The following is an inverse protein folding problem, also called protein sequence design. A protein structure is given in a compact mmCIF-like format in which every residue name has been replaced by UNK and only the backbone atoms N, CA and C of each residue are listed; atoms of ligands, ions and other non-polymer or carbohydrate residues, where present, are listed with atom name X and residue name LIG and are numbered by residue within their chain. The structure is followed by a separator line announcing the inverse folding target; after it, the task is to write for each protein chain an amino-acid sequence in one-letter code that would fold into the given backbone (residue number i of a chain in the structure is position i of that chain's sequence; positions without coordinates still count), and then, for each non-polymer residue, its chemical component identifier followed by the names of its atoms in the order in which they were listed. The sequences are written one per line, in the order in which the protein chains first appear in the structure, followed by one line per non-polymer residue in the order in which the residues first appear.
data_IF_870254606406
#
_entry.id   IF_870254606406
#
_cell.length_a   1.000
_cell.length_b   1.000
_cell.length_c   1.000
_cell.angle_alpha   90.00
_cell.angle_beta   90.00
_cell.angle_gamma   90.00
#
_symmetry.space_group_name_H-M   'P 1'
#
loop_
_entity.id
_entity.type
_entity.pdbx_description
1 polymer ?
#
# COMPACT_ATOMS: atom_id res chain seq x y z
N UNK A 1 4.36 -5.16 -52.90
CA UNK A 1 3.76 -5.91 -51.70
C UNK A 1 4.75 -6.48 -50.61
N UNK A 2 5.23 -5.88 -49.88
CA UNK A 2 5.88 -6.40 -48.35
C UNK A 2 5.13 -7.47 -47.46
N UNK A 3 5.31 -8.51 -47.30
CA UNK A 3 4.61 -9.42 -46.06
C UNK A 3 5.50 -9.12 -45.09
N UNK A 4 5.03 -8.49 -43.80
CA UNK A 4 6.10 -8.12 -42.62
C UNK A 4 5.65 -9.29 -42.05
N UNK A 5 6.52 -10.23 -41.58
CA UNK A 5 6.67 -11.18 -40.93
C UNK A 5 6.20 -11.22 -39.60
N UNK A 6 5.78 -11.86 -39.26
CA UNK A 6 4.73 -12.17 -37.64
C UNK A 6 5.85 -12.58 -36.94
N UNK A 7 6.87 -12.95 -37.39
CA UNK A 7 7.84 -12.98 -36.23
C UNK A 7 8.75 -11.93 -35.54
N UNK A 8 8.54 -10.45 -36.09
CA UNK A 8 9.27 -9.24 -35.47
C UNK A 8 8.22 -9.04 -34.76
N UNK A 9 7.35 -9.13 -33.97
CA UNK A 9 6.39 -9.17 -33.18
C UNK A 9 6.64 -9.43 -31.47
N UNK A 10 7.02 -10.40 -31.72
CA UNK A 10 7.57 -11.28 -30.57
C UNK A 10 8.76 -11.31 -29.86
N UNK A 11 9.23 -10.47 -30.36
CA UNK A 11 11.21 -10.01 -30.17
C UNK A 11 11.11 -8.86 -29.39
N UNK A 12 9.66 -7.82 -29.27
CA UNK A 12 10.01 -5.87 -28.91
C UNK A 12 9.57 -6.53 -27.77
N UNK A 13 8.52 -7.30 -26.99
CA UNK A 13 7.78 -7.47 -25.69
C UNK A 13 8.63 -7.83 -24.50
N UNK A 14 9.91 -8.81 -24.61
CA UNK A 14 11.00 -8.88 -23.87
C UNK A 14 11.67 -8.68 -22.83
N UNK A 15 11.36 -7.14 -22.73
CA UNK A 15 12.36 -5.74 -22.72
C UNK A 15 11.95 -5.30 -21.60
N UNK A 16 10.83 -5.16 -20.91
CA UNK A 16 10.37 -4.40 -20.07
C UNK A 16 9.87 -4.81 -18.82
N UNK A 17 9.54 -6.12 -18.74
CA UNK A 17 9.38 -7.15 -17.81
C UNK A 17 10.17 -7.41 -16.54
N UNK A 18 11.65 -6.91 -16.51
CA UNK A 18 12.65 -7.17 -15.64
C UNK A 18 13.34 -6.10 -15.02
N UNK A 19 12.73 -4.84 -15.07
CA UNK A 19 12.68 -3.80 -13.95
C UNK A 19 11.73 -3.61 -12.24
N UNK A 20 11.12 -4.73 -12.42
CA UNK A 20 10.06 -4.42 -11.36
C UNK A 20 10.23 -5.78 -10.16
N UNK A 21 11.49 -6.51 -10.54
CA UNK A 21 12.12 -8.14 -9.86
C UNK A 21 13.03 -7.14 -8.28
N UNK A 22 13.30 -6.02 -7.86
CA UNK A 22 14.62 -5.42 -7.15
C UNK A 22 13.68 -4.80 -6.11
N UNK A 23 12.51 -5.02 -6.00
CA UNK A 23 11.98 -4.73 -4.51
C UNK A 23 12.12 -5.16 -3.05
N UNK A 24 13.06 -6.38 -2.87
CA UNK A 24 13.55 -6.79 -1.83
C UNK A 24 14.32 -7.64 -2.25
N UNK A 25 16.03 -7.39 -2.29
CA UNK A 25 17.06 -8.53 -2.48
C UNK A 25 17.75 -8.76 -1.05
N UNK A 26 17.28 -9.88 -0.67
CA UNK A 26 17.91 -10.50 0.84
C UNK A 26 19.25 -11.26 0.00
N UNK A 27 20.67 -10.61 0.38
CA UNK A 27 21.82 -10.89 0.29
C UNK A 27 22.31 -11.44 1.51
N UNK A 28 22.30 -13.08 1.06
CA UNK A 28 22.75 -13.66 2.28
C UNK A 28 24.41 -13.77 1.94
N UNK A 29 25.11 -13.15 2.90
CA UNK A 29 26.35 -13.36 3.62
C UNK A 29 26.50 -14.26 4.80
N UNK A 30 27.09 -15.50 4.36
CA UNK A 30 27.23 -16.42 5.83
C UNK A 30 25.84 -16.60 6.18
N UNK A 31 25.39 -16.64 7.46
CA UNK A 31 24.43 -17.45 8.48
C UNK A 31 23.51 -15.67 8.75
N UNK A 32 23.99 -14.40 7.82
CA UNK A 32 22.80 -13.22 8.29
C UNK A 32 22.21 -12.76 7.03
N UNK A 33 20.65 -13.15 7.19
CA UNK A 33 19.83 -12.72 5.97
C UNK A 33 19.42 -11.13 6.25
N UNK A 34 20.33 -10.25 5.40
CA UNK A 34 20.08 -8.59 5.58
C UNK A 34 18.45 -8.36 4.78
N UNK A 35 17.28 -7.82 5.26
CA UNK A 35 16.54 -7.67 4.94
C UNK A 35 16.20 -5.85 4.16
N UNK A 36 16.00 -6.00 2.69
CA UNK A 36 16.30 -4.78 2.37
C UNK A 36 14.56 -4.25 1.83
N UNK A 37 14.26 -3.00 2.48
CA UNK A 37 13.38 -2.44 1.66
C UNK A 37 13.09 -1.00 0.40
N UNK A 38 12.30 -1.33 -0.33
CA UNK A 38 12.46 -0.29 -1.59
C UNK A 38 11.61 1.12 -0.63
N UNK A 39 12.73 2.16 -0.96
CA UNK A 39 11.87 3.20 -0.08
C UNK A 39 10.49 3.86 -0.73
N UNK A 40 10.26 3.62 -2.36
CA UNK A 40 9.34 4.08 -3.07
C UNK A 40 8.23 3.45 -3.06
N UNK A 41 8.63 2.13 -3.16
CA UNK A 41 7.19 1.54 -2.71
C UNK A 41 7.06 1.75 -1.18
N UNK A 42 7.51 1.55 0.06
CA UNK A 42 7.12 1.75 1.22
C UNK A 42 6.14 2.95 1.19
N UNK A 43 6.45 3.91 0.40
CA UNK A 43 6.18 5.45 0.57
C UNK A 43 4.94 6.03 -0.53
N UNK A 44 5.13 5.01 -1.31
CA UNK A 44 3.93 4.89 -1.91
C UNK A 44 2.50 4.05 -1.77
N UNK A 45 3.15 3.09 -1.19
CA UNK A 45 2.07 2.20 -0.81
C UNK A 45 1.24 2.87 0.81
N UNK A 46 2.31 3.36 1.65
CA UNK A 46 1.53 4.04 2.95
C UNK A 46 0.81 5.46 2.50
N UNK A 47 1.19 6.20 1.39
CA UNK A 47 0.39 7.52 1.60
C UNK A 47 -0.68 7.14 0.33
N UNK A 48 -0.76 6.35 -0.69
CA UNK A 48 -2.45 5.47 -0.81
C UNK A 48 -2.87 5.19 0.41
N UNK A 49 -2.73 4.20 1.49
CA UNK A 49 -3.01 4.17 2.63
C UNK A 49 -3.73 5.54 3.25
N UNK A 50 -3.01 6.47 3.51
CA UNK A 50 -3.01 7.67 4.16
C UNK A 50 -4.12 8.54 3.23
N UNK A 51 -4.37 8.39 1.98
CA UNK A 51 -4.86 9.18 0.80
C UNK A 51 -6.37 8.72 1.24
N UNK A 52 -6.54 7.19 1.50
CA UNK A 52 -7.64 6.66 1.21
C UNK A 52 -8.05 6.80 2.47
N UNK A 53 -7.77 6.35 3.61
CA UNK A 53 -8.10 6.65 5.57
C UNK A 53 -8.68 8.10 4.93
N UNK A 54 -7.87 9.13 4.87
CA UNK A 54 -8.45 10.74 4.64
C UNK A 54 -9.62 11.21 4.43
N UNK A 55 -9.66 10.81 2.81
CA UNK A 55 -11.24 10.71 2.42
C UNK A 55 -12.12 9.88 2.97
N UNK A 56 -12.07 8.65 3.14
CA UNK A 56 -13.19 7.48 3.77
C UNK A 56 -13.93 7.83 4.83
N UNK A 57 -12.98 8.60 6.36
CA UNK A 57 -13.38 9.17 7.49
C UNK A 57 -14.22 10.24 6.77
N UNK A 58 -14.49 11.50 5.67
CA UNK A 58 -15.65 12.19 5.31
C UNK A 58 -16.32 11.92 4.63
N UNK A 59 -17.08 10.77 3.98
CA UNK A 59 -17.99 10.20 3.36
C UNK A 59 -18.91 9.74 4.65
N UNK A 60 -20.30 10.45 4.60
CA UNK A 60 -21.28 10.97 5.26
C UNK A 60 -21.66 9.48 6.06
N UNK A 61 -21.74 8.29 5.25
CA UNK A 61 -22.35 6.83 5.77
C UNK A 61 -20.79 6.58 6.83
N UNK A 62 -19.62 6.75 6.30
CA UNK A 62 -18.61 6.06 6.90
C UNK A 62 -18.47 7.22 8.53
N UNK A 63 -18.47 8.44 8.41
CA UNK A 63 -18.46 8.82 9.75
C UNK A 63 -19.63 8.58 10.84
N UNK A 64 -20.71 8.42 10.09
CA UNK A 64 -21.81 8.34 10.63
C UNK A 64 -21.95 6.65 11.38
N UNK A 65 -21.36 5.75 10.58
CA UNK A 65 -20.83 4.52 11.61
C UNK A 65 -19.87 4.20 11.81
N UNK A 66 -18.57 5.01 12.59
CA UNK A 66 -17.78 4.96 13.48
C UNK A 66 -18.28 5.79 14.46
N UNK A 67 -19.74 6.75 14.17
CA UNK A 67 -19.42 7.53 15.37
C UNK A 67 -18.27 9.08 15.73
N UNK A 68 -18.56 9.51 17.34
CA UNK A 68 -17.84 10.67 17.05
C UNK A 68 -16.33 10.72 17.71
N UNK A 69 -16.74 9.43 18.86
CA UNK A 69 -15.44 8.72 19.56
C UNK A 69 -14.43 8.23 18.45
N UNK A 70 -14.26 6.98 17.39
CA UNK A 70 -14.06 6.19 16.53
C UNK A 70 -13.34 7.42 15.52
N UNK A 71 -14.07 8.23 14.68
CA UNK A 71 -13.72 9.47 14.27
C UNK A 71 -12.26 10.09 14.40
N UNK A 72 -12.77 10.56 16.33
CA UNK A 72 -11.63 11.66 16.30
C UNK A 72 -10.31 9.92 16.76
N UNK A 73 -10.35 9.02 16.97
CA UNK A 73 -9.46 7.78 16.78
C UNK A 73 -9.02 7.90 15.41
N UNK A 74 -9.42 7.75 14.48
CA UNK A 74 -9.51 7.81 13.13
C UNK A 74 -8.28 8.74 12.65
N UNK A 75 -8.74 10.03 12.96
CA UNK A 75 -7.58 11.19 12.74
C UNK A 75 -6.02 10.98 13.62
N UNK A 76 -6.63 10.47 14.74
CA UNK A 76 -5.13 10.32 15.24
C UNK A 76 -4.51 9.21 14.47
N UNK A 77 -4.69 8.27 14.38
CA UNK A 77 -4.02 7.18 13.25
C UNK A 77 -3.71 7.79 12.36
N UNK A 78 -4.48 8.75 11.64
CA UNK A 78 -4.35 9.12 10.01
C UNK A 78 -2.41 10.49 10.10
N UNK A 79 -2.93 11.30 11.62
CA UNK A 79 -1.69 11.83 11.82
C UNK A 79 -0.26 11.44 12.49
N UNK A 80 -0.75 9.75 12.77
CA UNK A 80 -0.07 9.22 13.39
C UNK A 80 0.98 8.24 12.36
N UNK A 81 -0.04 7.74 11.48
CA UNK A 81 1.00 7.30 9.81
C UNK A 81 1.26 8.13 8.83
N UNK A 82 0.86 9.34 9.82
CA UNK A 82 1.85 10.75 8.31
C UNK A 82 3.11 10.69 9.00
N UNK A 83 3.38 10.67 9.97
CA UNK A 83 4.61 11.54 11.20
C UNK A 83 5.27 10.24 10.90
N UNK A 84 4.49 8.83 10.70
CA UNK A 84 5.38 7.62 10.30
C UNK A 84 6.35 7.57 9.55
N UNK A 85 5.44 7.82 8.37
CA UNK A 85 5.71 8.20 6.88
C UNK A 85 7.10 9.06 7.00
N UNK A 86 7.00 10.35 7.25
CA UNK A 86 7.73 11.45 6.90
C UNK A 86 9.35 10.59 8.18
N UNK A 87 8.95 10.23 9.09
CA UNK A 87 9.69 9.19 10.12
C UNK A 87 10.98 9.03 9.23
N UNK A 88 10.19 7.85 8.52
CA UNK A 88 10.67 6.94 7.58
C UNK A 88 11.45 7.05 6.29
N UNK A 89 10.82 8.14 5.59
CA UNK A 89 11.57 8.90 4.71
C UNK A 89 12.78 9.42 5.06
N UNK A 90 13.09 10.64 6.21
CA UNK A 90 13.65 11.10 7.20
C UNK A 90 15.27 9.99 7.26
N UNK A 91 14.41 8.39 7.78
CA UNK A 91 15.42 7.51 7.80
C UNK A 91 16.40 6.64 6.91
N UNK A 92 15.65 6.70 5.32
CA UNK A 92 15.61 6.43 4.64
C UNK A 92 16.81 7.45 3.39
N UNK A 93 16.63 9.13 3.96
CA UNK A 93 17.47 9.72 3.10
C UNK A 93 17.32 9.85 1.69
N UNK A 94 18.24 9.77 0.80
CA UNK A 94 18.44 9.63 -0.78
C UNK A 94 18.08 8.54 -1.17
N UNK A 95 18.45 7.39 -0.17
CA UNK A 95 18.84 5.73 -0.65
C UNK A 95 17.43 5.58 -1.60
N UNK A 96 17.28 4.73 -2.52
CA UNK A 96 16.14 3.54 -3.02
C UNK A 96 16.00 3.09 -2.38
N UNK A 97 16.94 2.29 -1.47
CA UNK A 97 16.95 0.93 -0.74
C UNK A 97 17.22 1.05 0.87
N UNK A 98 16.84 0.71 1.53
CA UNK A 98 17.42 0.37 3.57
C UNK A 98 17.07 -0.59 3.62
N UNK A 99 18.18 -1.44 4.30
CA UNK A 99 17.89 -2.09 5.21
C UNK A 99 16.94 -2.00 6.42
N UNK A 100 16.51 -3.10 6.71
CA UNK A 100 15.46 -3.14 7.93
C UNK A 100 15.91 -3.21 9.07
N UNK A 101 17.06 -4.12 9.14
CA UNK A 101 17.98 -4.25 10.73
C UNK A 101 18.59 -2.56 11.20
N UNK A 102 18.43 -1.40 10.64
CA UNK A 102 18.63 -0.34 11.21
C UNK A 102 17.50 -0.01 11.74
N UNK A 103 17.86 0.32 13.27
CA UNK A 103 17.28 0.38 14.29
C UNK A 103 16.15 1.47 14.12
N UNK A 104 16.63 3.19 13.26
CA UNK A 104 15.54 4.16 12.65
C UNK A 104 14.82 3.65 11.80
N UNK A 105 15.30 2.92 10.74
CA UNK A 105 14.11 2.48 9.48
C UNK A 105 13.46 1.27 10.21
N UNK A 106 13.99 0.61 10.94
CA UNK A 106 12.69 -0.12 11.85
C UNK A 106 11.68 0.43 12.50
N UNK A 107 12.40 1.12 13.51
CA UNK A 107 10.97 1.91 14.12
C UNK A 107 10.11 2.75 13.59
N UNK A 108 10.47 3.57 12.15
CA UNK A 108 9.57 4.07 11.38
C UNK A 108 8.79 2.92 10.68
N UNK A 109 9.16 2.03 10.19
CA UNK A 109 8.97 1.01 9.53
C UNK A 109 7.40 0.51 10.15
N UNK A 110 7.97 -0.65 11.68
CA UNK A 110 7.07 -1.08 12.35
C UNK A 110 6.03 -0.07 12.89
N UNK A 111 6.04 1.57 13.16
CA UNK A 111 5.25 2.26 13.39
C UNK A 111 4.01 2.40 12.11
N UNK A 112 4.89 2.64 10.80
CA UNK A 112 3.86 2.65 9.81
C UNK A 112 3.07 1.21 9.81
N UNK A 113 3.35 0.03 9.83
CA UNK A 113 2.78 -1.34 10.21
C UNK A 113 1.64 -0.97 10.73
N UNK A 114 1.90 -0.90 12.54
CA UNK A 114 1.36 -0.69 13.14
C UNK A 114 -0.23 0.36 13.11
N UNK A 115 0.25 1.64 12.29
CA UNK A 115 -0.99 2.31 11.75
C UNK A 115 -1.93 1.96 10.96
N UNK A 116 -1.20 1.23 9.58
CA UNK A 116 -1.73 0.84 9.29
C UNK A 116 -3.31 -0.11 9.47
N UNK A 117 -2.90 -1.02 9.84
CA UNK A 117 -3.17 -1.51 10.72
C UNK A 117 -4.64 -1.35 12.05
N UNK A 118 -4.50 -0.16 12.13
CA UNK A 118 -5.55 0.41 12.75
C UNK A 118 -6.54 0.92 11.63
N UNK A 119 -5.76 1.42 10.29
CA UNK A 119 -6.36 2.05 9.54
C UNK A 119 -7.61 0.70 9.09
N UNK A 120 -7.30 -0.57 8.82
CA UNK A 120 -7.73 -2.01 8.60
C UNK A 120 -8.63 -2.03 9.76
N UNK A 121 -8.66 -1.60 10.89
CA UNK A 121 -9.60 -1.97 11.90
C UNK A 121 -10.60 -1.30 12.31
N UNK A 122 -10.28 0.16 12.35
CA UNK A 122 -10.94 1.45 12.68
C UNK A 122 -12.14 1.73 11.24
N UNK A 123 -11.49 1.80 9.87
CA UNK A 123 -12.36 2.62 8.76
C UNK A 123 -12.72 1.54 7.73
N UNK A 124 -11.87 0.38 7.15
CA UNK A 124 -12.07 -0.48 6.49
C UNK A 124 -12.96 -1.72 6.88
N UNK A 125 -12.69 -2.07 8.28
CA UNK A 125 -14.02 -2.56 8.99
C UNK A 125 -15.25 -2.27 9.30
N UNK A 126 -15.41 -0.66 9.15
CA UNK A 126 -16.54 -0.09 9.37
C UNK A 126 -17.22 0.21 7.81
N UNK A 127 -16.57 0.33 7.32
CA UNK A 127 -16.90 -0.04 5.41
C UNK A 127 -17.48 -1.22 4.44
N UNK A 128 -16.73 -2.22 5.07
CA UNK A 128 -17.11 -3.24 4.74
C UNK A 128 -18.71 -3.82 5.49
N UNK A 129 -18.27 -3.95 7.08
CA UNK A 129 -19.73 -3.86 7.71
C UNK A 129 -20.94 -3.00 7.28
N UNK A 130 -20.57 -1.89 7.19
CA UNK A 130 -22.04 -1.21 6.84
C UNK A 130 -22.23 -1.00 5.26
N UNK A 131 -21.56 -1.23 4.34
CA UNK A 131 -21.92 -1.31 3.18
C UNK A 131 -23.01 -2.50 2.71
N UNK A 132 -22.96 -3.83 3.31
CA UNK A 132 -23.80 -4.84 3.33
C UNK A 132 -24.56 -4.12 2.96
N UNK A 133 -25.75 -3.09 3.83
CA UNK A 133 -26.86 -2.80 3.86
C UNK A 133 -27.62 -1.74 3.23
N UNK A 134 -26.39 -1.14 2.42
CA UNK A 134 -26.32 0.23 1.82
C UNK A 134 -26.66 0.17 0.20
N UNK A 135 -27.34 0.39 -0.63
CA UNK A 135 -27.10 0.61 -2.28
C UNK A 135 -26.82 1.71 -2.75
N UNK A 136 -25.21 1.94 -2.79
CA UNK A 136 -25.41 3.53 -3.42
C UNK A 136 -23.99 3.39 -4.43
N UNK A 137 -23.45 4.29 -5.16
CA UNK A 137 -22.66 4.46 -5.93
C UNK A 137 -21.15 4.52 -5.03
N UNK A 138 -21.65 5.37 -4.27
CA UNK A 138 -20.69 5.72 -3.15
C UNK A 138 -20.36 4.83 -2.32
N UNK A 139 -20.97 3.85 -1.84
CA UNK A 139 -20.75 2.43 -0.82
C UNK A 139 -19.88 1.36 -1.86
N UNK A 140 -19.86 1.22 -2.97
CA UNK A 140 -19.47 0.66 -3.98
C UNK A 140 -18.32 0.99 -4.12
N UNK A 141 -17.82 2.01 -4.60
CA UNK A 141 -16.72 2.88 -4.61
C UNK A 141 -15.39 2.76 -3.34
N UNK A 142 -16.29 3.16 -1.83
CA UNK A 142 -16.12 3.29 -0.48
C UNK A 142 -15.50 1.30 -0.22
N UNK A 143 -16.04 0.77 -0.72
CA UNK A 143 -15.43 -0.87 -0.80
C UNK A 143 -14.54 -0.97 -1.77
N UNK A 144 -15.12 -1.08 -2.72
CA UNK A 144 -13.03 -1.09 -4.08
C UNK A 144 -12.42 -0.58 -3.27
N UNK A 145 -12.45 0.52 -2.90
CA UNK A 145 -11.15 1.64 -2.47
C UNK A 145 -10.69 0.79 -0.92
N UNK A 146 -11.22 0.21 -0.48
CA UNK A 146 -11.06 -0.44 0.80
C UNK A 146 -10.71 -1.88 0.51
N UNK A 147 -11.47 -2.49 -0.35
CA UNK A 147 -10.47 -3.87 -0.86
C UNK A 147 -9.06 -2.98 -1.25
N UNK A 148 -8.75 -2.16 -2.19
CA UNK A 148 -7.33 -1.90 -2.66
C UNK A 148 -6.61 -1.61 -1.45
N UNK A 149 -6.87 -0.90 -0.42
CA UNK A 149 -6.06 -0.45 1.19
C UNK A 149 -6.10 -1.36 1.08
N UNK A 150 -6.57 -2.61 1.57
CA UNK A 150 -5.80 -3.93 2.17
C UNK A 150 -5.34 -4.87 1.57
N UNK A 151 -5.37 -4.83 0.41
CA UNK A 151 -4.23 -5.01 -0.99
C UNK A 151 -2.54 -4.65 -0.47
N UNK A 152 -2.75 -2.98 -0.35
CA UNK A 152 -1.45 -2.47 -0.01
C UNK A 152 -1.10 -2.77 1.39
N UNK A 153 -1.79 -2.75 2.40
CA UNK A 153 -1.42 -3.26 3.42
C UNK A 153 -0.73 -4.96 3.38
N UNK A 154 -1.38 -5.45 3.08
CA UNK A 154 -0.61 -7.21 2.64
C UNK A 154 0.60 -7.24 2.17
N UNK A 155 0.89 -5.89 1.24
CA UNK A 155 1.64 -5.87 0.64
C UNK A 155 3.10 -5.52 1.46
N UNK A 156 2.69 -4.07 2.16
CA UNK A 156 4.18 -3.53 3.34
C UNK A 156 3.72 -5.04 4.33
N UNK A 157 2.92 -5.70 4.60
CA UNK A 157 3.20 -6.61 5.70
C UNK A 157 4.21 -7.86 5.24
N UNK A 158 3.78 -8.00 4.02
CA UNK A 158 4.60 -8.75 2.88
C UNK A 158 6.35 -8.97 3.28
N UNK A 159 6.66 -7.27 3.25
CA UNK A 159 7.81 -7.02 3.04
C UNK A 159 8.56 -7.50 3.86
N UNK A 160 8.19 -7.89 5.28
CA UNK A 160 9.10 -8.08 6.31
C UNK A 160 8.91 -9.25 7.03
N UNK A 161 7.70 -10.37 5.99
CA UNK A 161 7.62 -11.61 6.41
C UNK A 161 8.56 -12.55 5.66
N UNK A 162 9.73 -13.04 5.72
CA UNK A 162 10.44 -13.54 5.58
C UNK A 162 10.44 -15.13 5.17
N UNK A 163 8.96 -15.35 5.23
CA UNK A 163 8.06 -16.82 5.17
C UNK A 163 7.89 -17.06 3.39
N UNK A 164 8.21 -16.02 2.47
CA UNK A 164 8.04 -16.43 1.07
C UNK A 164 8.47 -15.87 0.08
N UNK A 165 9.09 -16.23 -0.61
CA UNK A 165 9.98 -15.67 -2.46
C UNK A 165 8.70 -15.65 -3.60
N UNK A 166 7.83 -16.17 -3.24
CA UNK A 166 7.26 -16.50 -4.43
C UNK A 166 5.61 -15.41 -4.78
N UNK A 167 5.20 -14.71 -3.75
CA UNK A 167 4.73 -13.82 -3.62
C UNK A 167 5.08 -12.46 -4.16
N UNK A 168 5.75 -12.34 -4.11
CA UNK A 168 6.51 -10.88 -4.65
C UNK A 168 6.55 -10.51 -5.71
N UNK A 169 6.42 -11.23 -7.02
CA UNK A 169 6.64 -11.20 -8.36
C UNK A 169 4.67 -10.58 -8.43
N UNK A 170 3.71 -11.13 -8.15
CA UNK A 170 2.20 -10.97 -7.97
C UNK A 170 2.05 -9.79 -7.46
N UNK A 171 2.74 -9.28 -6.31
CA UNK A 171 2.68 -8.05 -5.36
C UNK A 171 2.83 -7.01 -6.27
N UNK A 172 3.64 -6.55 -6.77
CA UNK A 172 4.00 -5.33 -7.32
C UNK A 172 2.86 -5.03 -8.12
N UNK A 173 2.52 -5.88 -9.22
CA UNK A 173 1.03 -5.40 -10.07
C UNK A 173 -0.08 -5.16 -9.78
N UNK A 174 -0.50 -6.13 -8.47
CA UNK A 174 -1.38 -5.55 -7.69
C UNK A 174 -1.50 -3.88 -6.86
N UNK A 175 -0.20 -3.90 -6.71
CA UNK A 175 0.31 -2.52 -5.77
C UNK A 175 -0.20 -1.19 -6.36
N UNK A 176 0.43 -1.31 -7.64
CA UNK A 176 -0.45 0.30 -9.00
C UNK A 176 -1.76 -0.01 -9.12
N UNK A 177 -2.56 -0.80 -9.14
CA UNK A 177 -3.95 -0.79 -9.58
C UNK A 177 -4.46 -0.57 -8.23
N UNK A 178 -4.17 -1.03 -6.68
CA UNK A 178 -4.74 -0.70 -5.88
C UNK A 178 -4.79 0.96 -5.78
N UNK A 179 -3.20 1.64 -5.86
CA UNK A 179 -3.29 2.54 -5.72
C UNK A 179 -4.45 3.59 -6.83
N UNK A 180 -4.14 3.10 -7.67
CA UNK A 180 -5.00 3.54 -9.01
C UNK A 180 -6.93 4.23 -8.08
N UNK A 181 -7.07 2.91 -7.74
CA UNK A 181 -8.70 2.73 -7.50
C UNK A 181 -8.47 3.63 -5.82
N UNK A 182 -7.63 3.47 -5.25
CA UNK A 182 -7.94 4.77 -4.33
C UNK A 182 -7.58 5.94 -4.80
N UNK A 183 -6.72 6.25 -5.85
CA UNK A 183 -7.17 7.64 -6.17
C UNK A 183 -8.27 8.01 -6.97
N UNK A 184 -8.87 7.25 -7.64
CA UNK A 184 -10.29 7.54 -8.67
C UNK A 184 -11.03 7.45 -7.03
N UNK A 185 -11.40 6.77 -6.56
CA UNK A 185 -12.12 7.31 -5.07
C UNK A 185 -11.97 8.75 -4.45
N UNK A 186 -10.60 8.96 -4.28
CA UNK A 186 -10.01 10.20 -3.87
C UNK A 186 -10.77 11.49 -4.53
N UNK A 187 -10.54 10.77 -5.94
CA UNK A 187 -11.16 11.93 -6.90
C UNK A 187 -12.61 12.50 -7.10
N UNK A 188 -13.11 11.05 -7.00
CA UNK A 188 -14.97 10.90 -6.83
C UNK A 188 -15.51 11.33 -5.17
N UNK A 189 -14.79 11.87 -4.47
CA UNK A 189 -15.23 12.71 -2.81
C UNK A 189 -14.81 13.83 -2.94
N UNK A 190 -14.02 14.42 -3.85
CA UNK A 190 -13.36 15.83 -3.64
C UNK A 190 -14.24 17.01 -4.42
#
# INVERSE_FOLDING_TARGET
MQSLSRRSFLRASTTLAAAALAACSGSRSGTTTTLTLNVAEVVDYGTAILSFASTAINVSFVASAMGVANLALANTVIASLKAALAAFQAAAGSSASVSYDSASVKAAFDSILADVEKVDTLIIAVIIGTAANLASNVVSEARTAAGAAETLIDLLRAMVDMSGPRLRAVASLNGNAAIGQIAIFAASQG
#
